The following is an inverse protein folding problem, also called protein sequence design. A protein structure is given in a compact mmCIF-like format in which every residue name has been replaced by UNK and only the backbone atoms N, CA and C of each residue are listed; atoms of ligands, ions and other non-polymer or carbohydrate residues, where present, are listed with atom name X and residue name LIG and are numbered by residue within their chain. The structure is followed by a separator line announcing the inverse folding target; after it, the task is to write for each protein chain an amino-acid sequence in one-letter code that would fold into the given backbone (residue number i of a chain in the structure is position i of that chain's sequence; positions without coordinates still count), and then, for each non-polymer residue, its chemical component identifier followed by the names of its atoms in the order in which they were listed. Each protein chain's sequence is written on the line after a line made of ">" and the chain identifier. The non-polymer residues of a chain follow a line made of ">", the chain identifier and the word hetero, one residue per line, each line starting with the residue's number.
data_IF_643777766199
#
_entry.id   IF_643777766199
#
_cell.length_a   1.000
_cell.length_b   1.000
_cell.length_c   1.000
_cell.angle_alpha   90.00
_cell.angle_beta   90.00
_cell.angle_gamma   90.00
#
_symmetry.space_group_name_H-M   'P 1'
#
loop_
_entity.id
_entity.type
_entity.pdbx_description
1 polymer ?
#
# COMPACT_ATOMS: atom_id res chain seq x y z
N UNK A 1 31.53 -5.45 4.96
CA UNK A 1 30.22 -5.19 4.57
C UNK A 1 29.91 -3.83 5.10
N UNK A 2 29.52 -2.89 3.68
CA UNK A 2 29.37 -1.53 3.91
C UNK A 2 27.65 -1.46 3.66
N UNK A 3 26.74 -1.76 4.91
CA UNK A 3 25.29 -1.52 5.26
C UNK A 3 24.66 -0.03 4.20
N UNK A 4 24.82 -0.65 3.02
CA UNK A 4 24.00 0.64 2.34
C UNK A 4 22.64 1.24 2.83
N UNK A 5 23.14 2.19 3.22
CA UNK A 5 21.90 3.07 3.87
C UNK A 5 20.61 3.22 2.79
N UNK A 6 19.66 2.58 3.19
CA UNK A 6 17.93 2.36 2.67
C UNK A 6 17.53 3.77 2.62
N UNK A 7 17.11 4.32 1.30
CA UNK A 7 16.99 5.44 1.39
C UNK A 7 15.42 5.39 2.04
N UNK A 8 15.43 6.19 3.20
CA UNK A 8 13.85 6.77 3.74
C UNK A 8 12.72 7.27 3.19
N UNK A 9 12.86 6.96 1.99
CA UNK A 9 12.03 7.90 0.78
C UNK A 9 11.48 7.15 -0.16
N UNK A 10 12.54 6.11 -0.54
CA UNK A 10 12.45 5.45 -1.91
C UNK A 10 12.09 3.88 -1.39
N UNK A 11 10.81 3.52 -2.34
CA UNK A 11 10.43 1.70 -1.46
C UNK A 11 11.58 1.09 -2.12
N UNK A 12 12.16 0.37 -1.59
CA UNK A 12 12.65 -0.77 -2.59
C UNK A 12 11.55 -1.59 -3.29
N UNK A 13 12.04 -1.94 -4.71
CA UNK A 13 11.35 -2.66 -5.60
C UNK A 13 11.92 -3.72 -5.82
N UNK A 14 13.47 -3.72 -5.64
CA UNK A 14 13.74 -5.24 -5.60
C UNK A 14 13.10 -6.62 -4.83
N UNK A 15 13.04 -7.80 -4.79
CA UNK A 15 12.87 -8.61 -3.68
C UNK A 15 14.19 -8.90 -3.03
N UNK A 16 15.43 -9.11 -3.62
CA UNK A 16 16.31 -9.40 -2.94
C UNK A 16 17.17 -8.21 -2.21
N UNK A 17 17.14 -7.14 -2.42
CA UNK A 17 17.19 -5.98 -1.52
C UNK A 17 15.95 -5.91 -0.58
N UNK A 18 14.98 -6.51 -0.05
CA UNK A 18 14.32 -6.14 0.88
C UNK A 18 15.06 -6.62 2.20
N UNK A 19 14.68 -6.07 3.46
CA UNK A 19 15.37 -6.26 4.81
C UNK A 19 14.40 -7.79 4.68
N UNK A 20 14.75 -8.49 5.76
CA UNK A 20 14.01 -9.69 6.33
C UNK A 20 13.01 -9.42 7.14
N UNK A 21 11.64 -9.60 7.02
CA UNK A 21 10.55 -8.91 8.03
C UNK A 21 9.96 -10.47 8.22
N UNK A 22 9.83 -10.15 9.60
CA UNK A 22 8.79 -11.32 10.09
C UNK A 22 8.30 -10.11 11.24
N UNK A 23 6.67 -10.69 10.81
CA UNK A 23 5.79 -10.04 11.54
C UNK A 23 5.54 -10.26 13.09
N UNK A 24 5.27 -8.66 13.61
CA UNK A 24 5.43 -9.11 15.51
C UNK A 24 4.03 -8.22 15.29
N UNK A 25 3.47 -8.80 17.04
CA UNK A 25 2.83 -8.37 17.48
C UNK A 25 2.35 -6.57 17.23
N UNK A 26 3.44 -6.13 17.54
CA UNK A 26 3.95 -4.57 16.96
C UNK A 26 3.11 -4.41 15.67
N UNK A 27 3.59 -4.79 14.55
CA UNK A 27 3.21 -4.79 13.24
C UNK A 27 1.87 -4.75 13.19
N UNK A 28 1.22 -5.64 14.02
CA UNK A 28 -0.46 -5.66 13.69
C UNK A 28 -0.84 -4.95 14.16
N UNK A 29 -0.49 -4.57 15.36
CA UNK A 29 -0.88 -2.91 15.90
C UNK A 29 -0.91 -1.68 15.35
N UNK A 30 0.37 -1.78 14.69
CA UNK A 30 0.25 -0.58 14.00
C UNK A 30 -0.47 -0.53 12.43
N UNK A 31 -0.80 -1.78 12.28
CA UNK A 31 -1.42 -1.77 11.03
C UNK A 31 -2.83 -1.62 11.19
N UNK A 32 -3.46 -2.21 12.36
CA UNK A 32 -4.71 -2.05 12.83
C UNK A 32 -5.08 -0.63 12.98
N UNK A 33 -4.07 0.26 13.70
CA UNK A 33 -4.35 1.77 14.18
C UNK A 33 -3.90 2.39 12.85
N UNK A 34 -2.84 2.28 11.48
CA UNK A 34 -3.34 2.58 10.65
C UNK A 34 -4.23 2.56 9.48
N UNK A 35 -5.16 1.62 9.99
CA UNK A 35 -6.40 1.31 9.36
C UNK A 35 -7.71 1.85 10.07
N UNK A 36 -7.74 2.08 11.05
CA UNK A 36 -8.68 2.68 12.44
C UNK A 36 -8.69 4.26 11.94
N UNK A 37 -7.43 4.69 12.03
CA UNK A 37 -6.82 6.15 11.19
C UNK A 37 -6.80 6.15 10.42
N UNK A 38 -7.54 7.65 9.49
CA UNK A 38 -6.83 7.61 7.98
C UNK A 38 -5.27 7.58 7.93
N UNK A 39 -4.69 8.71 8.89
CA UNK A 39 -3.08 9.23 9.56
C UNK A 39 -2.82 8.60 10.07
N UNK A 40 -1.84 8.14 10.40
CA UNK A 40 -1.07 8.04 11.83
C UNK A 40 0.23 8.49 12.03
N UNK A 41 0.72 9.31 12.89
CA UNK A 41 1.96 9.54 13.13
C UNK A 41 3.03 8.43 13.89
N UNK A 42 4.24 9.01 13.94
CA UNK A 42 4.85 7.93 14.73
C UNK A 42 5.60 8.09 16.34
N UNK A 43 4.63 9.65 16.18
CA UNK A 43 4.06 10.49 18.05
C UNK A 43 3.26 9.63 18.37
N UNK A 44 1.66 9.49 17.55
CA UNK A 44 0.58 8.20 17.91
C UNK A 44 1.07 7.18 18.22
N UNK A 45 1.74 6.58 17.22
CA UNK A 45 2.59 4.72 17.65
C UNK A 45 3.01 5.15 18.65
N UNK A 46 3.92 5.85 19.07
CA UNK A 46 4.80 5.77 20.51
C UNK A 46 3.18 6.17 21.32
N UNK A 47 2.83 6.64 21.51
CA UNK A 47 1.77 7.16 22.62
C UNK A 47 0.83 5.45 23.14
N UNK A 48 0.83 5.48 21.27
CA UNK A 48 -0.40 3.86 21.47
C UNK A 48 0.28 2.49 22.00
N UNK A 49 1.06 2.14 21.78
CA UNK A 49 2.03 0.89 21.93
C UNK A 49 2.85 1.03 22.55
N UNK A 50 3.33 2.32 23.40
CA UNK A 50 4.63 2.47 24.82
C UNK A 50 6.01 2.32 24.17
N UNK A 51 6.27 1.56 22.59
CA UNK A 51 7.16 1.44 22.26
C UNK A 51 7.88 3.01 21.83
N UNK A 52 9.59 2.72 21.79
CA UNK A 52 10.51 3.77 21.80
C UNK A 52 10.48 4.04 20.62
N UNK A 53 10.73 5.55 19.69
CA UNK A 53 10.76 5.73 18.70
C UNK A 53 11.88 5.20 17.56
N UNK A 54 12.74 4.68 18.38
CA UNK A 54 13.76 3.84 17.44
C UNK A 54 13.08 2.30 16.92
N UNK A 55 12.33 2.10 17.83
CA UNK A 55 11.60 0.93 17.53
C UNK A 55 10.44 1.38 16.42
N UNK A 56 9.68 1.72 16.59
CA UNK A 56 8.63 2.44 15.90
C UNK A 56 9.22 2.51 14.37
N UNK A 57 10.15 3.70 14.27
CA UNK A 57 11.14 3.86 12.85
C UNK A 57 11.22 2.79 12.04
N UNK A 58 11.70 1.78 12.76
CA UNK A 58 12.30 0.97 12.05
C UNK A 58 11.23 -0.36 11.81
N UNK A 59 9.87 -0.68 12.61
CA UNK A 59 9.02 -1.46 11.81
C UNK A 59 8.60 -0.45 11.23
N UNK A 60 7.76 0.63 10.82
CA UNK A 60 6.91 1.14 9.80
C UNK A 60 8.13 1.10 8.90
N UNK A 61 9.31 1.80 9.12
CA UNK A 61 10.16 1.50 7.76
C UNK A 61 10.41 -0.04 7.24
N UNK A 62 10.19 -0.90 7.65
CA UNK A 62 9.91 -2.36 7.50
C UNK A 62 9.10 -2.30 6.22
N UNK A 63 7.44 -1.78 7.17
CA UNK A 63 6.44 -2.02 6.58
C UNK A 63 6.32 -1.44 5.52
N UNK A 64 6.93 0.10 5.24
CA UNK A 64 7.16 0.62 4.13
C UNK A 64 7.65 0.05 2.85
N UNK A 65 8.69 -0.75 2.89
CA UNK A 65 9.13 -1.59 2.15
C UNK A 65 8.86 -2.75 1.10
N UNK A 66 8.46 -3.07 2.77
CA UNK A 66 6.86 -4.35 2.15
C UNK A 66 5.68 -4.17 1.36
N UNK A 67 5.47 -2.85 1.72
CA UNK A 67 4.47 -2.13 0.69
C UNK A 67 3.01 -2.62 1.82
N UNK A 68 3.08 -2.74 3.04
CA UNK A 68 2.24 -2.67 3.90
C UNK A 68 1.40 -1.08 4.31
N UNK A 69 2.86 -0.18 4.25
CA UNK A 69 2.49 1.15 4.90
C UNK A 69 3.05 2.34 3.40
N UNK A 70 2.09 3.45 3.53
CA UNK A 70 2.94 4.28 2.64
C UNK A 70 3.25 5.64 3.52
N UNK A 71 4.11 6.11 3.08
CA UNK A 71 5.09 7.61 4.12
C UNK A 71 4.44 8.62 2.87
N UNK A 72 3.75 9.58 3.69
CA UNK A 72 3.48 11.03 3.38
C UNK A 72 4.05 11.99 4.10
N UNK A 73 4.53 12.79 3.71
CA UNK A 73 5.16 14.36 4.16
C UNK A 73 4.08 15.53 4.01
N UNK A 74 3.39 16.04 5.34
CA UNK A 74 3.22 17.30 4.89
C UNK A 74 4.10 18.11 4.24
N UNK A 75 3.80 19.43 3.34
CA UNK A 75 4.13 20.27 2.91
C UNK A 75 4.47 21.46 4.26
N UNK A 76 5.83 21.04 4.66
CA UNK A 76 5.91 22.41 5.73
C UNK A 76 5.91 23.52 5.57
N UNK A 77 4.79 24.52 5.90
CA UNK A 77 5.05 26.34 5.42
C UNK A 77 6.12 26.44 6.04
N UNK A 78 7.20 27.02 5.23
CA UNK A 78 8.44 27.73 5.09
C UNK A 78 9.36 28.03 5.90
N UNK A 79 8.46 28.69 7.81
CA UNK A 79 8.79 29.26 8.87
C UNK A 79 9.28 28.33 9.69
N UNK A 80 10.57 27.46 9.93
CA UNK A 80 11.28 26.89 10.94
C UNK A 80 12.02 25.80 10.32
N UNK A 81 13.24 25.70 10.22
CA UNK A 81 14.38 24.26 9.78
C UNK A 81 13.84 22.82 10.60
N UNK A 82 12.63 22.64 11.19
CA UNK A 82 12.36 21.61 12.00
C UNK A 82 12.42 20.36 10.20
N UNK A 83 12.14 19.22 10.90
CA UNK A 83 12.06 17.65 9.73
C UNK A 83 10.50 17.91 9.97
N UNK A 84 9.55 18.05 9.09
CA UNK A 84 8.19 17.42 8.95
C UNK A 84 8.05 16.12 9.60
N UNK A 85 7.13 15.86 10.80
CA UNK A 85 6.38 14.41 11.36
C UNK A 85 6.26 13.60 10.06
N UNK A 86 7.04 12.36 9.99
CA UNK A 86 6.76 11.38 8.89
C UNK A 86 4.87 10.93 9.26
N UNK A 87 3.84 10.76 8.47
CA UNK A 87 2.61 10.72 8.13
C UNK A 87 2.63 9.40 7.82
N UNK A 88 1.89 8.27 8.71
CA UNK A 88 2.32 6.74 7.94
C UNK A 88 0.60 6.40 7.52
N UNK A 89 0.46 6.26 6.20
CA UNK A 89 -0.90 5.68 5.52
C UNK A 89 -0.85 4.12 5.19
N UNK A 90 -1.91 3.56 5.60
CA UNK A 90 -2.45 2.20 4.40
C UNK A 90 -2.06 1.89 3.36
N UNK A 91 -1.20 0.81 2.69
CA UNK A 91 -1.09 0.61 1.85
C UNK A 91 -2.01 -0.24 1.41
N UNK A 92 -2.11 -0.67 -0.22
CA UNK A 92 -2.58 -1.88 -0.64
C UNK A 92 -2.95 -3.13 -0.18
N UNK A 93 -1.33 -3.72 0.75
CA UNK A 93 -0.60 -4.40 1.38
C UNK A 93 -1.47 -4.81 2.20
N UNK A 94 -1.24 -3.75 3.12
CA UNK A 94 -1.59 -3.43 4.23
C UNK A 94 -3.33 -3.72 4.28
N UNK A 95 -3.92 -3.10 3.54
CA UNK A 95 -5.95 -3.74 3.68
C UNK A 95 -5.98 -4.49 3.21
N UNK A 96 -5.33 -5.19 2.54
CA UNK A 96 -5.58 -6.53 2.23
C UNK A 96 -5.38 -7.97 3.20
N UNK A 97 -4.19 -7.33 3.67
CA UNK A 97 -3.46 -7.90 5.04
C UNK A 97 -4.94 -8.11 6.23
N UNK A 98 -4.95 -7.02 6.71
CA UNK A 98 -6.18 -6.57 7.69
C UNK A 98 -7.27 -7.09 7.58
N UNK A 99 -7.92 -6.91 5.82
CA UNK A 99 -9.17 -7.84 5.48
C UNK A 99 -9.06 -9.36 5.52
N UNK A 100 -7.97 -9.72 5.29
CA UNK A 100 -7.67 -11.61 5.32
C UNK A 100 -8.03 -11.95 6.75
N UNK A 101 -7.23 -11.16 7.91
CA UNK A 101 -6.93 -11.45 9.24
C UNK A 101 -8.30 -11.04 9.65
N UNK A 102 -9.84 -10.04 9.23
CA UNK A 102 -10.55 -10.22 9.90
C UNK A 102 -10.75 -9.05 10.77
N UNK A 103 -9.43 -8.27 10.82
CA UNK A 103 -9.28 -7.55 11.76
C UNK A 103 -10.42 -6.13 11.63
N UNK A 104 -10.48 -5.41 10.67
CA UNK A 104 -11.26 -4.39 10.37
C UNK A 104 -12.27 -4.59 9.17
N UNK A 105 -13.32 -4.31 9.19
CA UNK A 105 -14.48 -4.41 8.67
C UNK A 105 -14.08 -3.66 7.16
N UNK A 106 -13.80 -4.17 6.11
CA UNK A 106 -13.79 -4.10 4.47
C UNK A 106 -14.66 -2.91 4.20
N UNK A 107 -15.59 -2.33 4.53
CA UNK A 107 -16.02 -0.77 4.15
C UNK A 107 -15.35 -0.01 4.74
N UNK A 108 -15.13 -0.25 6.15
CA UNK A 108 -14.01 1.34 6.86
C UNK A 108 -13.15 1.44 6.24
N UNK A 109 -11.83 0.18 5.69
CA UNK A 109 -10.70 0.34 5.25
C UNK A 109 -11.15 0.91 3.83
N UNK A 110 -12.31 0.76 2.92
CA UNK A 110 -12.59 1.57 1.74
C UNK A 110 -12.53 3.15 2.03
N UNK A 111 -13.42 3.31 2.81
CA UNK A 111 -13.55 4.84 3.34
C UNK A 111 -12.41 5.48 3.68
N UNK A 112 -11.44 4.76 4.36
CA UNK A 112 -9.86 5.45 5.20
C UNK A 112 -9.43 5.82 3.33
N UNK A 113 -9.19 4.64 2.55
CA UNK A 113 -8.09 5.11 1.84
C UNK A 113 -8.50 6.11 0.78
N UNK A 114 -7.14 7.05 0.98
CA UNK A 114 -7.17 8.20 -0.58
C UNK A 114 -7.10 7.07 -1.62
N UNK A 115 -7.91 7.59 -2.91
CA UNK A 115 -8.35 7.08 -4.13
C UNK A 115 -6.34 6.80 -5.02
N UNK A 116 -6.68 5.73 -5.24
CA UNK A 116 -4.98 5.49 -5.82
C UNK A 116 -5.08 5.85 -6.78
N UNK A 117 -4.42 6.79 -7.26
CA UNK A 117 -4.14 7.46 -8.75
C UNK A 117 -3.54 6.33 -9.90
N UNK A 118 -3.53 5.33 -9.12
CA UNK A 118 -3.12 4.42 -10.61
C UNK A 118 -4.69 3.44 -10.72
N UNK A 119 -4.91 4.36 -12.25
CA UNK A 119 -6.24 3.66 -12.92
C UNK A 119 -5.24 2.40 -13.23
N UNK A 120 -6.31 1.28 -13.10
CA UNK A 120 -5.82 0.00 -13.55
C UNK A 120 -5.91 0.50 -14.73
N UNK A 121 -4.72 0.18 -15.67
CA UNK A 121 -4.75 -0.17 -17.37
C UNK A 121 -5.93 -1.07 -17.56
N UNK A 122 -7.21 -0.51 -18.04
CA UNK A 122 -7.66 -0.93 -18.78
C UNK A 122 -7.37 -2.28 -19.41
N UNK A 123 -8.03 -3.81 -19.36
CA UNK A 123 -7.44 -4.69 -20.19
C UNK A 123 -8.08 -4.09 -21.40
N UNK A 124 -6.93 -3.93 -22.01
CA UNK A 124 -7.21 -3.73 -23.85
C UNK A 124 -8.31 -4.31 -24.16
N UNK A 125 -9.50 -4.51 -24.74
CA UNK A 125 -10.47 -5.06 -25.12
C UNK A 125 -10.06 -5.60 -26.63
N UNK A 126 -9.19 -6.88 -26.70
CA UNK A 126 -9.16 -7.27 -27.74
C UNK A 126 -10.31 -7.30 -28.91
N UNK A 127 -9.96 -6.77 -29.72
CA UNK A 127 -11.11 -6.68 -30.66
C UNK A 127 -11.55 -7.73 -31.22
N UNK A 128 -13.47 -8.13 -31.31
CA UNK A 128 -14.01 -9.41 -31.39
C UNK A 128 -13.96 -9.10 -33.20
N UNK A 129 -12.89 -10.02 -33.72
CA UNK A 129 -13.85 -10.28 -34.67
C UNK A 129 -14.67 -10.78 -35.66
N UNK A 130 -15.60 -9.34 -35.68
CA UNK A 130 -16.64 -9.88 -36.75
C UNK A 130 -16.54 -11.33 -37.48
N UNK A 131 -16.84 -12.36 -37.18
CA UNK A 131 -16.89 -13.33 -38.19
C UNK A 131 -17.91 -12.73 -39.51
N UNK A 132 -17.22 -12.37 -40.40
CA UNK A 132 -17.99 -12.36 -41.93
C UNK A 132 -19.07 -13.19 -41.96
N UNK A 133 -20.00 -13.12 -42.20
CA UNK A 133 -21.07 -13.67 -42.96
C UNK A 133 -20.98 -14.45 -43.86
N UNK A 134 -20.52 -16.03 -44.18
CA UNK A 134 -20.08 -16.37 -45.82
C UNK A 134 -21.61 -17.06 -45.94
N UNK A 135 -21.89 -16.67 -47.03
CA UNK A 135 -23.61 -16.93 -47.73
C UNK A 135 -24.25 -18.22 -47.99
N UNK A 136 -25.39 -18.31 -47.69
CA UNK A 136 -25.92 -19.87 -47.57
C UNK A 136 -26.15 -19.41 -49.29
N UNK A 137 -25.48 -20.87 -49.98
CA UNK A 137 -25.81 -20.98 -51.46
C UNK A 137 -27.03 -22.31 -51.46
N UNK A 138 -28.09 -21.87 -51.76
CA UNK A 138 -28.82 -22.96 -52.19
C UNK A 138 -28.63 -23.64 -53.18
N UNK A 139 -28.82 -24.69 -52.53
CA UNK A 139 -28.65 -26.04 -53.88
C UNK A 139 -29.86 -26.60 -54.03
N UNK A 140 -30.42 -26.42 -55.46
CA UNK A 140 -31.59 -27.07 -55.97
C UNK A 140 -31.41 -28.15 -56.14
N UNK A 141 -32.30 -28.84 -56.05
CA UNK A 141 -31.98 -30.67 -56.56
C UNK A 141 -33.17 -30.70 -57.52
N UNK A 142 -33.08 -30.67 -58.61
CA UNK A 142 -34.18 -31.69 -59.54
C UNK A 142 -34.46 -33.01 -58.92
#
# INVERSE_FOLDING_TARGET
>A
MTRRRISKYKRITKPDELPPHLFQDTDTLILTKAGEYRYITTAMLMAITGASRYVINERTKKLFHHGYLGRRHLAHPQNGGGSSPSIHVLDYKGRTWLSQNNTIDDRHLRSITPPTTHSPTAPTRAASKRCSRVGIELCETP
#
